data_IF_170000897722
#
_entry.id   IF_170000897722
#
_cell.length_a   1.000
_cell.length_b   1.000
_cell.length_c   1.000
_cell.angle_alpha   90.00
_cell.angle_beta   90.00
_cell.angle_gamma   90.00
#
_symmetry.space_group_name_H-M   'P 1'
#
loop_
_entity.id
_entity.type
_entity.pdbx_description
1 polymer ?
#
# COMPACT_ATOMS: atom_id res chain seq x y z
N UNK A 1 -17.20 6.43 2.17
CA UNK A 1 -15.82 5.57 3.25
C UNK A 1 -14.21 6.12 2.44
N UNK A 2 -13.57 6.71 3.42
CA UNK A 2 -12.15 6.69 2.87
C UNK A 2 -11.57 5.93 2.57
N UNK A 3 -9.74 5.43 1.85
CA UNK A 3 -9.17 4.40 2.18
C UNK A 3 -8.98 3.71 3.26
N UNK A 4 -8.36 4.99 4.65
CA UNK A 4 -7.94 4.33 5.80
C UNK A 4 -8.75 3.64 6.84
N UNK A 5 -10.25 4.11 6.42
CA UNK A 5 -11.25 4.27 6.93
C UNK A 5 -12.02 2.55 6.94
N UNK A 6 -11.71 2.27 5.25
CA UNK A 6 -11.90 0.84 4.99
C UNK A 6 -11.47 -0.10 4.94
N UNK A 7 -10.01 0.08 5.24
CA UNK A 7 -8.80 -0.42 6.15
C UNK A 7 -9.26 -0.95 7.01
N UNK A 8 -9.40 -0.42 8.40
CA UNK A 8 -10.08 -0.68 9.19
C UNK A 8 -11.54 -1.37 9.65
N UNK A 9 -12.12 -0.76 8.15
CA UNK A 9 -13.61 -1.77 8.61
C UNK A 9 -12.69 -3.41 8.05
N UNK A 10 -11.81 -3.64 7.19
CA UNK A 10 -11.52 -5.18 6.79
C UNK A 10 -10.73 -5.42 8.02
N UNK A 11 -10.36 -5.25 8.65
CA UNK A 11 -9.64 -5.46 9.81
C UNK A 11 -10.62 -6.05 11.15
N UNK A 12 -11.93 -5.50 10.93
CA UNK A 12 -13.08 -6.02 12.27
C UNK A 12 -13.16 -7.35 12.40
N UNK A 13 -13.36 -8.04 13.29
CA UNK A 13 -13.12 -9.33 13.95
C UNK A 13 -15.41 -9.67 13.01
N UNK A 14 -16.13 -8.78 12.94
CA UNK A 14 -17.26 -8.85 12.45
C UNK A 14 -16.79 -9.28 11.27
N UNK A 15 -17.44 -10.65 10.61
CA UNK A 15 -17.05 -10.70 9.27
C UNK A 15 -18.52 -10.23 8.27
N UNK A 16 -19.57 -9.49 8.68
CA UNK A 16 -20.64 -9.19 8.11
C UNK A 16 -20.25 -7.67 7.29
N UNK A 17 -19.58 -6.87 8.71
CA UNK A 17 -19.33 -5.61 8.61
C UNK A 17 -18.36 -6.26 7.69
N UNK A 18 -17.07 -6.77 7.50
CA UNK A 18 -15.80 -6.74 6.65
C UNK A 18 -16.54 -7.04 5.34
N UNK A 19 -17.62 -7.91 5.06
CA UNK A 19 -18.58 -8.29 3.77
C UNK A 19 -19.13 -6.90 2.92
N UNK A 20 -19.52 -5.95 3.71
CA UNK A 20 -20.66 -4.63 3.20
C UNK A 20 -19.60 -3.94 3.11
N UNK A 21 -18.54 -3.27 3.79
CA UNK A 21 -17.44 -2.62 3.55
C UNK A 21 -16.87 -2.78 2.37
N UNK A 22 -16.66 -4.03 1.96
CA UNK A 22 -16.24 -4.22 0.73
C UNK A 22 -16.87 -4.17 -0.07
N UNK A 23 -18.16 -4.64 -0.29
CA UNK A 23 -19.45 -4.69 -0.67
C UNK A 23 -19.56 -2.83 -1.30
N UNK A 24 -19.43 -2.81 -0.13
CA UNK A 24 -20.28 -0.76 -0.63
C UNK A 24 -18.96 -0.06 -1.23
N UNK A 25 -17.36 -0.04 -0.38
CA UNK A 25 -16.79 0.26 -1.39
C UNK A 25 -16.28 -0.24 -3.19
N UNK A 26 -16.40 -1.35 -3.28
CA UNK A 26 -16.25 -1.54 -4.34
C UNK A 26 -17.94 -1.33 -5.27
N UNK A 27 -18.96 -1.36 -5.20
CA UNK A 27 -20.02 -0.58 -5.71
C UNK A 27 -19.57 0.80 -6.33
N UNK A 28 -18.78 1.33 -5.81
CA UNK A 28 -18.63 2.57 -6.79
C UNK A 28 -18.18 2.52 -8.08
N UNK A 29 -16.70 1.47 -7.90
CA UNK A 29 -15.90 1.55 -9.33
C UNK A 29 -16.61 0.45 -9.81
N UNK A 30 -17.95 -0.52 -9.68
CA UNK A 30 -18.55 -0.85 -10.56
C UNK A 30 -19.58 0.41 -11.10
N UNK A 31 -20.25 0.73 -10.59
CA UNK A 31 -20.69 1.97 -10.92
C UNK A 31 -20.03 2.62 -12.40
N UNK A 32 -18.51 2.84 -12.28
CA UNK A 32 -17.52 3.97 -13.25
C UNK A 32 -16.95 2.09 -14.11
N UNK A 33 -17.51 1.11 -14.23
CA UNK A 33 -17.07 0.09 -14.81
C UNK A 33 -16.38 0.84 -16.29
N UNK A 34 -17.24 0.82 -17.35
CA UNK A 34 -17.46 1.78 -18.45
C UNK A 34 -16.12 2.91 -18.32
N UNK A 35 -16.08 3.47 -18.16
CA UNK A 35 -15.35 4.92 -17.66
C UNK A 35 -13.60 4.49 -17.58
N UNK A 36 -13.59 3.91 -16.22
CA UNK A 36 -12.46 3.16 -15.75
C UNK A 36 -11.75 1.93 -17.44
N UNK A 37 -12.35 1.17 -17.66
CA UNK A 37 -12.14 0.04 -18.81
C UNK A 37 -11.74 1.20 -20.03
N UNK A 38 -12.29 2.63 -20.44
CA UNK A 38 -12.01 2.75 -21.24
C UNK A 38 -10.58 3.88 -20.84
N UNK A 39 -10.63 4.48 -19.70
CA UNK A 39 -9.55 4.70 -18.94
C UNK A 39 -8.05 4.03 -19.42
N UNK A 40 -8.09 2.66 -19.13
CA UNK A 40 -6.85 1.84 -19.04
C UNK A 40 -6.66 1.33 -20.17
N UNK A 41 -7.58 1.42 -21.21
CA UNK A 41 -7.55 1.05 -22.90
C UNK A 41 -7.11 2.19 -23.22
N UNK A 42 -7.36 3.48 -22.91
CA UNK A 42 -6.63 4.73 -24.08
C UNK A 42 -5.26 4.83 -23.01
N UNK A 43 -5.36 4.54 -21.89
CA UNK A 43 -3.08 4.48 -21.53
C UNK A 43 -2.81 3.54 -22.07
N UNK A 44 -3.09 2.63 -22.37
CA UNK A 44 -2.57 1.05 -23.11
C UNK A 44 -2.36 1.90 -24.55
N UNK A 45 -2.91 2.41 -24.99
CA UNK A 45 -3.06 2.98 -26.46
C UNK A 45 -2.50 3.76 -26.68
N UNK A 46 -1.50 4.75 -25.80
CA UNK A 46 -1.38 6.05 -25.59
C UNK A 46 0.38 5.16 -25.58
N UNK A 47 0.62 3.98 -24.88
CA UNK A 47 1.99 3.71 -24.75
C UNK A 47 2.31 2.96 -25.90
N UNK A 48 1.36 1.80 -25.92
CA UNK A 48 1.71 1.58 -27.89
C UNK A 48 1.93 2.73 -28.96
N UNK A 49 1.55 3.82 -29.28
CA UNK A 49 1.33 4.91 -29.85
C UNK A 49 2.92 5.46 -29.83
N UNK A 50 3.59 5.90 -28.61
CA UNK A 50 4.61 6.59 -27.53
C UNK A 50 5.73 5.54 -28.15
N UNK A 51 5.41 4.34 -28.31
CA UNK A 51 6.44 2.92 -28.11
C UNK A 51 6.93 3.25 -29.91
N UNK A 52 5.86 2.95 -30.59
CA UNK A 52 5.42 2.66 -31.88
C UNK A 52 6.43 4.43 -32.87
N UNK A 53 6.15 5.33 -32.08
CA UNK A 53 6.64 6.41 -33.14
C UNK A 53 8.37 7.13 -32.47
N UNK A 54 8.48 6.51 -31.28
CA UNK A 54 9.98 6.24 -30.75
C UNK A 54 11.24 5.02 -31.34
N UNK A 55 10.47 4.19 -32.51
CA UNK A 55 10.55 3.04 -33.18
C UNK A 55 11.36 1.76 -32.09
N UNK A 56 10.57 1.92 -30.77
CA UNK A 56 10.72 0.93 -29.59
C UNK A 56 9.85 -0.19 -30.46
N UNK A 57 10.58 -1.72 -30.25
CA UNK A 57 9.71 -3.08 -30.55
C UNK A 57 8.41 -3.41 -29.99
N UNK A 58 8.53 -2.87 -28.31
CA UNK A 58 7.29 -3.03 -27.71
C UNK A 58 7.14 -1.42 -26.85
N UNK A 59 6.01 -1.26 -26.13
CA UNK A 59 5.51 -1.07 -25.39
C UNK A 59 6.52 -1.11 -23.89
N UNK A 60 6.28 -2.34 -23.66
CA UNK A 60 7.74 -2.63 -22.61
C UNK A 60 8.90 -2.25 -22.33
N UNK A 61 9.31 -2.65 -23.58
CA UNK A 61 11.18 -2.10 -24.03
C UNK A 61 10.54 -1.05 -24.13
N UNK A 62 10.13 0.16 -24.54
CA UNK A 62 10.25 1.82 -24.33
C UNK A 62 9.86 1.96 -22.67
N UNK A 63 9.31 1.16 -22.30
CA UNK A 63 9.53 1.62 -20.86
C UNK A 63 10.99 1.51 -19.92
N UNK A 64 10.93 -0.42 -20.08
CA UNK A 64 12.42 -0.51 -19.38
C UNK A 64 13.59 0.56 -19.85
N UNK A 65 13.49 1.19 -20.67
CA UNK A 65 14.56 1.77 -21.71
C UNK A 65 15.02 2.93 -20.77
N UNK A 66 14.55 3.67 -20.15
CA UNK A 66 14.73 4.34 -18.77
C UNK A 66 15.96 4.01 -18.05
N UNK A 67 15.50 2.94 -17.20
CA UNK A 67 15.96 2.63 -16.28
C UNK A 67 17.26 0.90 -16.63
N UNK A 68 17.55 1.03 -17.82
CA UNK A 68 18.17 0.09 -18.87
C UNK A 68 18.25 -0.56 -18.27
N UNK A 69 16.74 -1.56 -18.10
CA UNK A 69 16.62 -3.07 -17.62
C UNK A 69 16.36 -3.67 -18.70
N UNK A 70 16.92 -5.16 -19.16
CA UNK A 70 16.43 -5.89 -19.62
C UNK A 70 15.26 -7.03 -19.84
N UNK A 71 14.43 -7.07 -20.58
CA UNK A 71 12.91 -7.24 -20.81
C UNK A 71 12.83 -8.96 -20.05
N UNK A 72 14.35 -9.23 -19.89
CA UNK A 72 14.49 -10.91 -19.40
C UNK A 72 14.23 -10.80 -18.26
N UNK A 73 14.62 -9.87 -17.35
CA UNK A 73 14.54 -9.29 -16.05
C UNK A 73 13.51 -9.41 -15.97
N UNK A 74 12.33 -8.52 -16.42
CA UNK A 74 10.73 -8.41 -16.08
C UNK A 74 10.12 -9.92 -16.23
N UNK A 75 10.39 -10.34 -17.78
CA UNK A 75 10.00 -12.29 -17.58
C UNK A 75 10.71 -12.85 -16.95
N UNK A 76 11.71 -13.00 -16.15
CA UNK A 76 12.08 -13.79 -15.16
C UNK A 76 11.59 -13.44 -13.64
N UNK A 77 10.76 -12.38 -13.48
CA UNK A 77 10.75 -11.72 -12.14
C UNK A 77 9.12 -12.35 -12.42
N UNK A 78 8.25 -12.08 -13.29
CA UNK A 78 7.12 -12.94 -13.68
C UNK A 78 6.86 -14.25 -13.51
N UNK A 79 8.15 -15.22 -14.09
CA UNK A 79 8.34 -16.70 -13.93
C UNK A 79 8.55 -17.10 -12.63
N UNK A 80 9.61 -16.31 -11.97
CA UNK A 80 10.01 -16.91 -10.48
C UNK A 80 8.62 -16.57 -9.39
N UNK A 81 8.04 -15.78 -9.29
CA UNK A 81 6.29 -15.14 -8.56
C UNK A 81 5.48 -16.64 -9.24
N UNK A 82 5.76 -17.10 -10.25
CA UNK A 82 4.49 -18.01 -11.00
C UNK A 82 4.90 -19.10 -9.96
N UNK A 83 6.21 -19.54 -10.25
CA UNK A 83 6.79 -21.12 -9.69
C UNK A 83 6.53 -20.86 -8.03
N UNK A 84 6.49 -19.69 -7.35
CA UNK A 84 6.71 -19.64 -5.64
C UNK A 84 4.86 -19.48 -5.39
N UNK A 85 3.99 -19.18 -6.09
CA UNK A 85 2.48 -19.25 -5.96
C UNK A 85 2.08 -20.44 -4.94
N UNK A 86 2.40 -21.13 -4.84
CA UNK A 86 2.25 -22.40 -4.29
C UNK A 86 2.38 -22.29 -2.73
N UNK A 87 3.28 -21.09 -2.44
CA UNK A 87 3.53 -20.42 -1.27
C UNK A 87 2.74 -19.62 -0.40
N UNK A 88 2.07 -18.86 -1.50
CA UNK A 88 0.47 -17.65 -1.43
C UNK A 88 -0.63 -18.55 -0.97
N UNK A 89 -0.86 -19.74 -1.76
CA UNK A 89 -1.81 -20.60 -1.55
C UNK A 89 -1.55 -21.40 -0.27
N UNK A 90 -0.33 -21.56 0.36
CA UNK A 90 -0.36 -22.64 1.38
C UNK A 90 -1.12 -21.41 2.47
N UNK A 91 -0.06 -19.90 2.62
CA UNK A 91 -0.13 -18.84 3.45
C UNK A 91 -2.15 -18.87 3.30
N UNK A 92 -2.67 -18.36 2.31
CA UNK A 92 -4.20 -18.48 2.32
C UNK A 92 -4.89 -19.67 2.72
N UNK A 93 -4.76 -20.59 2.44
CA UNK A 93 -5.00 -21.76 3.21
C UNK A 93 -4.95 -22.16 4.94
N UNK A 94 -3.73 -21.77 5.20
CA UNK A 94 -3.73 -21.10 6.76
C UNK A 94 -4.52 -20.00 7.24
N UNK A 95 -4.52 -19.05 6.99
CA UNK A 95 -5.45 -17.72 7.01
C UNK A 95 -7.15 -18.70 7.39
N UNK A 96 -7.50 -19.52 6.20
CA UNK A 96 -8.69 -20.13 5.96
C UNK A 96 -8.87 -20.84 7.26
N UNK A 97 -7.73 -21.78 7.88
CA UNK A 97 -8.08 -22.47 8.79
C UNK A 97 -8.12 -21.86 10.04
N UNK A 98 -7.67 -20.95 10.42
CA UNK A 98 -7.18 -20.18 11.65
C UNK A 98 -8.36 -19.71 11.96
N UNK A 99 -9.09 -18.94 10.79
CA UNK A 99 -10.58 -17.70 10.68
C UNK A 99 -11.67 -18.82 10.66
N UNK A 100 -11.78 -20.13 11.09
CA UNK A 100 -12.42 -20.78 10.66
C UNK A 100 -13.40 -20.70 9.91
N UNK A 101 -13.52 -20.02 8.81
CA UNK A 101 -14.87 -20.07 7.24
C UNK A 101 -14.22 -21.45 6.78
N UNK A 102 -15.80 -21.28 5.92
CA UNK A 102 -15.46 -22.31 4.81
C UNK A 102 -15.21 -21.97 3.30
N UNK A 103 -15.22 -20.53 3.45
CA UNK A 103 -14.67 -20.01 2.10
C UNK A 103 -13.99 -19.05 2.63
N UNK A 104 -12.46 -18.76 1.93
CA UNK A 104 -11.99 -17.25 1.96
C UNK A 104 -12.49 -16.34 1.13
N UNK A 105 -12.56 -14.96 1.58
CA UNK A 105 -12.80 -14.25 0.20
C UNK A 105 -11.66 -12.95 0.81
N UNK A 106 -11.83 -12.16 -0.17
CA UNK A 106 -10.88 -10.80 -0.14
C UNK A 106 -10.83 -10.28 1.01
N UNK A 107 -12.48 -9.77 1.37
CA UNK A 107 -12.37 -9.29 2.81
C UNK A 107 -11.82 -10.35 3.94
N UNK A 108 -11.15 -10.96 3.70
CA UNK A 108 -11.10 -12.21 4.73
C UNK A 108 -9.85 -11.53 5.23
N UNK A 109 -8.62 -11.05 4.01
CA UNK A 109 -7.30 -11.07 3.99
C UNK A 109 -6.52 -10.38 5.08
N UNK A 110 -7.70 -8.91 5.75
CA UNK A 110 -6.81 -7.93 6.73
C UNK A 110 -7.34 -8.51 7.78
N UNK A 111 -8.40 -8.97 8.44
CA UNK A 111 -8.51 -9.66 9.75
C UNK A 111 -7.26 -10.33 10.41
N UNK A 112 -6.95 -9.83 11.40
CA UNK A 112 -6.24 -10.40 12.62
C UNK A 112 -6.48 -11.71 12.87
N UNK A 113 -5.60 -12.87 12.47
CA UNK A 113 -5.69 -14.27 12.74
C UNK A 113 -5.24 -15.05 14.05
N UNK A 114 -4.65 -13.70 15.43
CA UNK A 114 -4.06 -14.00 16.60
C UNK A 114 -5.31 -13.09 16.79
N UNK A 115 -6.15 -13.46 18.00
CA UNK A 115 -7.02 -12.45 18.73
C UNK A 115 -6.55 -12.43 19.64
N UNK A 116 -7.50 -11.01 20.33
CA UNK A 116 -7.28 -10.78 21.41
C UNK A 116 -5.72 -9.93 21.30
N UNK A 117 -4.80 -9.05 21.09
CA UNK A 117 -4.24 -8.62 20.47
C UNK A 117 -4.94 -7.43 19.91
N UNK A 118 -4.76 -6.47 20.77
CA UNK A 118 -5.60 -5.34 20.50
C UNK A 118 -4.45 -4.32 20.97
N UNK A 119 -3.52 -3.70 20.32
CA UNK A 119 -2.31 -2.97 20.56
C UNK A 119 -2.76 -1.10 19.62
N UNK A 120 -3.57 -0.29 20.80
CA UNK A 120 -3.17 1.32 19.95
C UNK A 120 -2.09 1.82 20.85
N UNK A 121 -1.76 2.14 20.30
CA UNK A 121 -0.28 3.12 20.72
C UNK A 121 -0.38 4.69 20.12
N UNK A 122 -1.39 5.47 21.15
CA UNK A 122 -1.30 7.00 20.82
C UNK A 122 -0.02 7.58 21.00
N UNK A 123 0.51 8.81 19.79
CA UNK A 123 1.17 9.67 19.15
C UNK A 123 1.94 9.68 20.63
N UNK A 124 1.35 10.58 21.49
CA UNK A 124 2.89 10.57 22.28
C UNK A 124 3.73 9.41 22.48
N UNK A 125 2.92 8.33 22.89
CA UNK A 125 3.46 6.88 23.55
C UNK A 125 4.57 6.54 22.43
N UNK A 126 3.87 6.50 21.06
CA UNK A 126 4.98 6.64 19.68
C UNK A 126 5.82 7.19 19.64
N UNK A 127 6.02 8.26 19.73
CA UNK A 127 7.31 9.12 20.36
C UNK A 127 7.99 8.71 21.45
N UNK A 128 7.96 8.45 22.33
CA UNK A 128 8.91 8.42 23.34
C UNK A 128 9.29 6.41 23.20
N UNK A 129 8.92 5.81 22.36
CA UNK A 129 9.40 4.62 21.91
C UNK A 129 10.20 4.80 20.63
N UNK A 130 10.05 5.78 19.97
CA UNK A 130 10.74 6.55 18.46
C UNK A 130 11.96 6.46 19.20
N UNK A 131 12.51 7.42 20.54
CA UNK A 131 13.50 8.24 20.70
C UNK A 131 14.21 6.91 21.44
N UNK A 132 14.04 5.87 22.27
CA UNK A 132 14.14 5.13 22.97
C UNK A 132 14.82 3.86 21.83
N UNK A 133 14.16 3.53 20.86
CA UNK A 133 14.49 2.12 19.43
C UNK A 133 15.21 2.90 19.23
N UNK A 134 15.53 4.47 18.59
CA UNK A 134 16.58 5.00 17.53
C UNK A 134 17.57 5.85 18.18
N UNK A 135 18.13 5.57 19.62
CA UNK A 135 19.15 5.95 20.83
C UNK A 135 20.45 5.04 20.14
N UNK A 136 20.32 3.78 19.92
CA UNK A 136 21.86 3.73 19.04
C UNK A 136 21.81 4.68 17.59
N UNK A 137 21.24 5.22 17.12
CA UNK A 137 22.06 6.17 16.11
C UNK A 137 22.22 7.53 16.62
N UNK A 138 22.43 7.27 17.81
CA UNK A 138 23.50 8.40 18.95
C UNK A 138 22.47 9.58 19.00
N UNK A 139 22.71 10.19 19.92
CA UNK A 139 22.17 11.79 20.30
C UNK A 139 21.54 12.80 19.11
N UNK A 140 22.85 13.28 18.38
CA UNK A 140 22.11 14.03 17.09
C UNK A 140 21.38 13.52 16.11
N UNK A 141 21.09 12.57 16.20
CA UNK A 141 20.44 12.21 15.25
C UNK A 141 18.55 11.70 15.86
N UNK A 142 18.94 11.79 17.03
CA UNK A 142 17.38 11.52 18.13
C UNK A 142 17.22 12.37 18.51
N UNK A 143 17.91 13.40 18.64
CA UNK A 143 17.73 14.93 18.30
C UNK A 143 16.69 15.74 17.25
N UNK A 144 17.57 15.30 16.13
CA UNK A 144 17.13 15.91 14.75
C UNK A 144 15.72 15.13 14.98
N UNK A 145 15.29 14.34 15.07
CA UNK A 145 14.09 13.13 14.61
C UNK A 145 13.16 13.88 15.85
N UNK A 146 13.09 14.32 16.62
CA UNK A 146 12.88 14.64 18.12
C UNK A 146 12.10 16.02 17.26
N UNK A 147 13.06 16.84 17.18
CA UNK A 147 12.68 18.08 16.67
C UNK A 147 11.73 18.03 15.55
N UNK A 148 11.73 17.09 14.51
CA UNK A 148 10.27 16.51 13.60
C UNK A 148 9.39 16.39 13.96
N UNK A 149 9.44 15.75 14.95
CA UNK A 149 7.93 15.27 15.46
C UNK A 149 7.39 15.97 16.60
N UNK A 150 8.02 17.41 16.90
CA UNK A 150 7.35 18.40 17.74
C UNK A 150 7.00 19.47 16.80
N UNK A 151 8.19 19.71 15.68
CA UNK A 151 7.49 21.00 14.86
C UNK A 151 7.36 20.78 13.16
N UNK A 152 6.00 20.06 13.65
CA UNK A 152 5.15 20.46 12.27
C UNK A 152 5.75 19.77 10.90
N UNK A 153 6.75 19.29 11.14
CA UNK A 153 7.40 18.05 10.10
C UNK A 153 6.44 17.19 9.29
N UNK A 154 5.60 16.39 10.89
CA UNK A 154 4.41 15.37 10.23
C UNK A 154 3.41 16.04 10.22
N UNK A 155 2.50 15.76 9.17
CA UNK A 155 1.04 15.47 8.92
C UNK A 155 0.04 14.68 9.41
N UNK A 156 -0.01 13.97 10.27
CA UNK A 156 -0.36 12.91 11.32
C UNK A 156 -1.89 12.52 11.24
N UNK A 157 -2.79 13.22 10.98
CA UNK A 157 -4.39 13.13 11.23
C UNK A 157 -4.90 13.19 9.29
N UNK A 158 -6.00 11.85 10.11
CA UNK A 158 -7.02 12.03 8.61
C UNK A 158 -7.58 13.44 8.47
N UNK A 159 -7.76 14.16 7.05
CA UNK A 159 -8.35 15.42 6.90
C UNK A 159 -8.91 15.06 5.59
N UNK A 160 -10.08 15.98 5.44
CA UNK A 160 -10.76 15.80 4.26
C UNK A 160 -10.03 16.65 3.05
N UNK A 161 -10.12 16.07 2.00
CA UNK A 161 -9.34 16.19 1.08
C UNK A 161 -7.62 15.46 0.91
N UNK A 162 -6.97 15.19 1.94
CA UNK A 162 -6.11 14.18 2.04
C UNK A 162 -6.52 13.01 1.98
N UNK A 163 -5.28 12.74 0.75
CA UNK A 163 -5.27 11.53 -0.02
C UNK A 163 -4.36 10.43 1.18
N UNK A 164 -5.45 9.28 0.66
CA UNK A 164 -4.63 7.56 2.23
C UNK A 164 -3.41 7.18 1.68
N UNK A 165 -2.40 7.26 2.20
CA UNK A 165 -1.14 6.87 2.59
C UNK A 165 0.19 7.46 3.02
N UNK A 166 1.01 6.88 3.25
CA UNK A 166 1.76 7.34 3.88
C UNK A 166 3.24 7.84 2.83
N UNK A 167 3.99 9.30 3.51
CA UNK A 167 5.24 9.18 2.30
C UNK A 167 6.35 10.25 3.12
N UNK A 168 7.66 10.17 3.03
CA UNK A 168 8.69 11.26 3.59
C UNK A 168 9.09 11.46 2.70
N UNK A 169 9.39 13.18 1.93
CA UNK A 169 9.81 13.01 0.85
C UNK A 169 10.32 14.96 1.66
N UNK A 170 11.61 15.04 0.92
CA UNK A 170 12.30 16.37 1.03
C UNK A 170 13.31 16.49 0.11
N UNK A 171 13.32 17.90 -0.28
CA UNK A 171 14.74 18.36 -0.94
C UNK A 171 15.80 18.40 -0.52
N UNK A 172 17.04 18.24 -1.31
CA UNK A 172 18.39 18.85 -0.74
C UNK A 172 18.20 20.01 0.14
N UNK A 173 18.96 19.98 1.14
CA UNK A 173 19.11 21.12 2.31
C UNK A 173 17.94 21.66 2.95
N UNK A 174 16.74 20.92 3.07
CA UNK A 174 15.39 20.86 3.82
C UNK A 174 15.48 19.83 4.49
N UNK A 175 14.48 19.75 5.70
CA UNK A 175 13.90 18.83 6.60
C UNK A 175 13.02 18.29 5.26
N UNK A 176 12.71 16.47 5.95
CA UNK A 176 11.91 15.89 5.48
C UNK A 176 10.27 16.82 5.92
N UNK A 177 9.33 16.23 5.13
CA UNK A 177 7.90 16.77 4.91
C UNK A 177 7.63 14.56 5.11
N UNK A 178 6.92 14.70 6.37
CA UNK A 178 6.12 13.04 6.33
C UNK A 178 5.09 13.57 6.80
N UNK A 179 4.16 12.93 5.19
CA UNK A 179 2.72 12.95 5.22
C UNK A 179 1.94 11.11 6.25
N UNK A 180 0.88 11.21 6.87
CA UNK A 180 0.83 9.92 7.13
C UNK A 180 -0.75 9.94 7.45
N UNK A 181 -2.12 8.97 7.61
CA UNK A 181 -3.07 8.98 7.61
C UNK A 181 -3.00 7.69 9.08
#
# INVERSE_FOLDING_TARGET
>A
ITHGRYTRLLESSDRRMRREAFTAFYSSYRGLKNTLAATISSSVKKDVFYARARKYPSALQASLFEDNIPSEVYDNLIQTVREHLGLMHRYTAMRKRLLGVAELHMYDLHVPVVKDILWEIPYPEAAVMLREGLAPLGKPYVETMSKGLETGWLDLCESKGKSSGAYSWGPYGTHPYVLMN
#
